data_IF_300327433052
#
_entry.id   IF_300327433052
#
_cell.length_a   1.000
_cell.length_b   1.000
_cell.length_c   1.000
_cell.angle_alpha   90.00
_cell.angle_beta   90.00
_cell.angle_gamma   90.00
#
_symmetry.space_group_name_H-M   'P 1'
#
loop_
_entity.id
_entity.type
_entity.pdbx_description
1 polymer ?
#
# COMPACT_ATOMS: atom_id res chain seq x y z
N UNK A 1 -18.73 -1.82 3.89
CA UNK A 1 -17.86 -1.73 2.87
C UNK A 1 -16.40 -2.36 3.23
N UNK A 2 -16.17 -1.51 4.36
CA UNK A 2 -14.79 -2.29 4.83
C UNK A 2 -14.28 -3.89 5.15
N UNK A 3 -15.34 -4.32 5.65
CA UNK A 3 -15.03 -5.75 6.06
C UNK A 3 -14.75 -6.91 4.47
N UNK A 4 -15.15 -5.93 3.64
CA UNK A 4 -14.66 -6.75 2.50
C UNK A 4 -13.16 -6.32 1.92
N UNK A 5 -13.10 -5.28 2.24
CA UNK A 5 -11.12 -4.82 1.89
C UNK A 5 -10.87 -5.58 2.62
N UNK A 6 -10.78 -5.35 4.24
CA UNK A 6 -9.69 -6.46 4.98
C UNK A 6 -10.00 -8.14 4.56
N UNK A 7 -10.64 -8.53 4.20
CA UNK A 7 -10.74 -9.69 3.61
C UNK A 7 -9.88 -10.09 2.72
N UNK A 8 -9.89 -9.48 1.27
CA UNK A 8 -8.56 -9.21 0.58
C UNK A 8 -7.38 -9.43 0.67
N UNK A 9 -7.03 -8.37 1.60
CA UNK A 9 -5.88 -8.12 2.18
C UNK A 9 -5.64 -9.49 2.88
N UNK A 10 -6.20 -10.02 3.84
CA UNK A 10 -5.89 -11.34 4.58
C UNK A 10 -5.64 -12.37 3.59
N UNK A 11 -6.50 -12.13 2.64
CA UNK A 11 -6.51 -13.41 1.13
C UNK A 11 -5.00 -13.38 0.45
N UNK A 12 -4.56 -11.95 0.22
CA UNK A 12 -3.27 -11.65 0.05
C UNK A 12 -2.42 -11.99 0.88
N UNK A 13 -2.12 -11.82 1.98
CA UNK A 13 -1.45 -12.42 2.51
C UNK A 13 -1.08 -14.04 3.39
N UNK A 14 -2.24 -14.64 3.20
CA UNK A 14 -2.26 -15.96 3.83
C UNK A 14 -1.90 -16.82 2.31
N UNK A 15 -1.41 -15.87 0.98
CA UNK A 15 -1.31 -16.63 -0.19
C UNK A 15 0.07 -17.03 -0.17
N UNK A 16 0.78 -18.25 -0.66
CA UNK A 16 2.00 -18.68 -0.77
C UNK A 16 2.59 -17.27 -1.64
N UNK A 17 1.73 -16.97 -2.47
CA UNK A 17 2.72 -15.99 -3.85
C UNK A 17 1.57 -14.67 -3.27
N UNK A 18 2.14 -13.87 -2.70
CA UNK A 18 1.21 -12.61 -2.48
C UNK A 18 0.77 -11.87 -3.31
N UNK A 19 1.83 -11.58 -4.35
CA UNK A 19 1.68 -10.66 -5.26
C UNK A 19 0.85 -10.73 -6.64
N UNK A 20 0.91 -12.34 -6.57
CA UNK A 20 0.55 -13.47 -8.12
C UNK A 20 -1.20 -12.87 -7.65
N UNK A 21 -1.07 -13.48 -6.27
CA UNK A 21 -2.71 -13.47 -5.24
C UNK A 21 -3.55 -11.71 -5.75
N UNK A 22 -2.35 -10.85 -5.12
CA UNK A 22 -2.99 -9.32 -5.50
C UNK A 22 -3.20 -9.08 -6.73
N UNK A 23 -2.95 -9.66 -7.61
CA UNK A 23 -3.13 -9.27 -9.23
C UNK A 23 -4.44 -10.13 -9.85
N UNK A 24 -4.84 -11.43 -9.14
CA UNK A 24 -5.84 -12.36 -9.44
C UNK A 24 -6.97 -11.39 -8.77
N UNK A 25 -7.21 -10.98 -7.42
CA UNK A 25 -7.49 -10.17 -6.93
C UNK A 25 -8.30 -9.12 -7.72
N UNK A 26 -7.28 -8.00 -8.24
CA UNK A 26 -7.66 -6.80 -8.92
C UNK A 26 -8.66 -6.73 -9.82
N UNK A 27 -8.31 -8.13 -10.56
CA UNK A 27 -9.50 -8.63 -11.96
C UNK A 27 -10.72 -8.88 -11.30
N UNK A 28 -10.89 -9.43 -10.22
CA UNK A 28 -12.27 -10.14 -9.91
C UNK A 28 -12.87 -8.70 -9.03
N UNK A 29 -12.37 -7.82 -8.63
CA UNK A 29 -12.64 -6.43 -7.61
C UNK A 29 -13.95 -5.70 -8.22
N UNK A 30 -14.96 -5.38 -7.18
CA UNK A 30 -15.64 -4.53 -8.14
C UNK A 30 -15.63 -3.14 -7.95
N UNK A 31 -15.99 -1.67 -8.62
CA UNK A 31 -15.62 -0.63 -9.18
C UNK A 31 -15.66 -0.21 -7.56
N UNK A 32 -15.98 -0.38 -7.15
CA UNK A 32 -16.02 0.34 -5.59
C UNK A 32 -15.09 0.09 -4.59
N UNK A 33 -14.84 -1.15 -4.65
CA UNK A 33 -13.49 -1.90 -3.82
C UNK A 33 -12.52 -1.17 -4.71
N UNK A 34 -12.36 -1.26 -5.31
CA UNK A 34 -11.05 -0.52 -6.60
C UNK A 34 -10.85 0.66 -5.89
N UNK A 35 -11.66 1.82 -5.77
CA UNK A 35 -11.98 2.83 -5.62
C UNK A 35 -11.93 2.77 -3.64
N UNK A 36 -12.26 2.24 -3.08
CA UNK A 36 -11.97 2.13 -1.74
C UNK A 36 -10.56 1.90 -1.17
N UNK A 37 -9.95 0.74 -1.86
CA UNK A 37 -8.22 0.74 -1.92
C UNK A 37 -7.55 2.12 -2.46
N UNK A 38 -7.91 2.54 -3.35
CA UNK A 38 -7.43 3.86 -4.03
C UNK A 38 -7.44 5.02 -2.43
N UNK A 39 -8.63 5.14 -2.65
CA UNK A 39 -9.12 6.09 -1.21
C UNK A 39 -8.11 6.06 0.06
N UNK A 40 -8.41 4.46 0.15
CA UNK A 40 -7.01 4.49 1.43
C UNK A 40 -5.79 4.71 1.39
N UNK A 41 -5.02 4.59 -0.25
CA UNK A 41 -3.66 4.45 -0.56
C UNK A 41 -3.50 6.47 -0.12
N UNK A 42 -4.55 6.69 -1.18
CA UNK A 42 -4.61 8.19 -0.71
C UNK A 42 -4.76 8.82 0.46
N UNK A 43 -5.54 8.74 1.37
CA UNK A 43 -5.08 8.88 2.62
C UNK A 43 -4.02 8.62 3.18
N UNK A 44 -3.63 7.61 3.17
CA UNK A 44 -1.58 7.70 3.41
C UNK A 44 -0.63 8.59 2.92
N UNK A 45 -0.93 8.73 1.47
CA UNK A 45 0.13 9.36 0.72
C UNK A 45 -0.36 11.20 1.08
N UNK A 46 -1.39 11.53 1.65
CA UNK A 46 -1.76 12.55 1.94
C UNK A 46 -1.25 12.79 3.56
N UNK A 47 -0.86 11.88 4.14
CA UNK A 47 -0.38 12.17 5.71
C UNK A 47 1.33 12.37 5.37
N UNK A 48 1.77 11.58 4.05
CA UNK A 48 3.24 11.74 3.38
C UNK A 48 3.64 13.66 3.12
N UNK A 49 2.62 14.19 2.57
CA UNK A 49 2.68 15.09 1.77
C UNK A 49 2.70 16.25 3.04
N UNK A 50 2.27 15.72 3.91
CA UNK A 50 2.04 16.45 5.34
C UNK A 50 3.24 16.42 6.16
N UNK A 51 3.81 15.22 6.24
CA UNK A 51 4.98 15.23 7.21
C UNK A 51 6.35 15.53 6.23
N UNK A 52 6.08 15.84 5.16
CA UNK A 52 7.55 15.64 4.01
C UNK A 52 6.98 16.75 2.66
N UNK A 53 6.56 18.13 3.62
CA UNK A 53 5.89 18.55 2.24
C UNK A 53 7.37 19.53 1.14
N UNK A 54 7.60 18.44 1.10
CA UNK A 54 8.90 18.67 -0.44
C UNK A 54 8.73 17.87 -1.50
N UNK A 55 8.28 18.22 -2.57
CA UNK A 55 8.45 17.98 -3.87
C UNK A 55 7.52 17.29 -4.48
N UNK A 56 6.14 17.82 -4.28
CA UNK A 56 4.78 17.30 -5.14
C UNK A 56 4.35 18.14 -5.40
N UNK A 57 4.69 18.96 -6.31
CA UNK A 57 3.21 19.89 -7.11
C UNK A 57 1.82 19.42 -7.56
N UNK A 58 1.35 19.98 -6.85
CA UNK A 58 -0.57 19.89 -7.03
C UNK A 58 -0.20 18.83 -8.47
N UNK A 59 -0.82 17.60 -7.92
CA UNK A 59 -1.12 16.36 -9.05
C UNK A 59 -2.81 15.60 -8.67
N UNK A 60 -3.23 16.04 -9.93
CA UNK A 60 -4.87 14.95 -10.12
C UNK A 60 -3.99 14.02 -9.57
N UNK A 61 -5.08 13.16 -8.36
CA UNK A 61 -5.08 12.12 -7.73
C UNK A 61 -4.87 10.70 -8.25
N UNK A 62 -5.41 10.66 -9.53
CA UNK A 62 -5.51 9.41 -10.08
C UNK A 62 -4.09 8.58 -10.51
N UNK A 63 -2.70 8.97 -10.68
CA UNK A 63 -1.76 8.19 -11.35
C UNK A 63 -0.11 8.70 -10.77
N UNK A 64 -0.39 9.28 -9.98
CA UNK A 64 1.47 10.60 -8.96
C UNK A 64 1.52 9.11 -7.85
N UNK A 65 1.05 7.93 -7.65
CA UNK A 65 1.89 7.37 -6.10
C UNK A 65 2.53 6.26 -7.17
N UNK A 66 2.08 5.98 -8.26
CA UNK A 66 2.58 4.30 -8.99
C UNK A 66 3.71 4.85 -10.07
N UNK A 67 4.88 4.22 -10.35
CA UNK A 67 5.30 4.25 -11.34
C UNK A 67 4.67 2.94 -12.64
N UNK A 68 3.58 2.60 -12.74
CA UNK A 68 2.82 1.63 -12.94
C UNK A 68 2.08 2.41 -13.94
N UNK A 69 1.66 1.28 -15.70
CA UNK A 69 1.26 2.06 -16.91
C UNK A 69 -0.17 1.46 -17.06
N UNK A 70 -0.91 0.26 -15.87
CA UNK A 70 -2.50 -0.21 -15.90
C UNK A 70 -2.88 -0.25 -14.68
N UNK A 71 -3.97 0.67 -14.28
CA UNK A 71 -4.97 0.50 -13.26
C UNK A 71 -5.17 -0.97 -12.75
N UNK A 72 -5.03 -2.08 -13.22
CA UNK A 72 -4.93 -3.23 -12.47
C UNK A 72 -3.62 -3.50 -11.87
N UNK A 73 -2.34 -2.95 -12.35
CA UNK A 73 -1.42 -3.15 -11.45
C UNK A 73 -1.52 -2.23 -10.65
N UNK A 74 -1.81 -1.13 -10.80
CA UNK A 74 -2.09 -0.51 -9.71
C UNK A 74 -2.97 -1.10 -8.61
N UNK A 75 -3.96 -1.61 -8.68
CA UNK A 75 -4.73 -2.02 -7.53
C UNK A 75 -4.33 -3.04 -6.93
N UNK A 76 -3.74 -4.16 -7.91
CA UNK A 76 -2.73 -5.36 -7.21
C UNK A 76 -1.70 -4.52 -6.26
N UNK A 77 -1.09 -3.68 -6.48
CA UNK A 77 0.08 -3.19 -6.15
C UNK A 77 -0.30 -2.35 -4.67
N UNK A 78 -1.24 -1.85 -4.57
CA UNK A 78 -1.96 -0.93 -3.33
C UNK A 78 -2.10 -2.34 -2.34
N UNK A 79 -2.97 -3.50 -3.06
CA UNK A 79 -3.48 -4.64 -2.16
C UNK A 79 -2.07 -5.30 -1.28
N UNK A 80 -1.54 -5.39 -2.50
CA UNK A 80 0.14 -5.91 -1.78
C UNK A 80 0.85 -5.24 -0.25
N UNK A 81 0.83 -3.60 -0.96
CA UNK A 81 1.81 -2.81 -0.02
C UNK A 81 0.86 -3.18 1.01
N UNK A 82 -0.65 -2.82 1.25
CA UNK A 82 -1.49 -3.04 2.40
C UNK A 82 -0.77 -4.26 3.52
N UNK A 83 -0.98 -5.23 2.36
CA UNK A 83 -0.77 -6.23 3.32
C UNK A 83 0.53 -6.05 4.19
N UNK A 84 1.47 -6.00 3.24
CA UNK A 84 2.96 -5.62 3.93
C UNK A 84 3.23 -5.23 4.94
N UNK A 85 1.90 -3.94 4.69
CA UNK A 85 1.68 -3.10 5.76
C UNK A 85 1.64 -3.46 7.04
N UNK A 86 -0.15 -4.26 7.18
CA UNK A 86 -0.35 -4.97 8.36
C UNK A 86 0.10 -5.52 8.65
N UNK A 87 0.83 -7.13 8.12
CA UNK A 87 1.08 -8.06 9.31
C UNK A 87 2.65 -7.84 8.94
N UNK A 88 3.84 -7.13 8.47
CA UNK A 88 5.32 -6.99 8.36
C UNK A 88 5.59 -6.12 9.03
N UNK A 89 5.09 -4.71 8.94
CA UNK A 89 5.31 -3.28 9.65
C UNK A 89 5.71 -3.64 11.20
N UNK A 90 4.96 -4.14 11.99
CA UNK A 90 5.57 -4.20 13.82
C UNK A 90 6.74 -4.84 13.54
N UNK A 91 7.71 -5.81 12.35
CA UNK A 91 8.78 -6.61 12.56
C UNK A 91 9.81 -5.74 12.38
N UNK A 92 9.48 -4.38 11.45
CA UNK A 92 10.59 -3.27 11.05
C UNK A 92 10.93 -2.52 12.00
N UNK A 93 10.52 -2.76 13.71
CA UNK A 93 10.47 -1.72 14.44
C UNK A 93 12.26 -2.39 15.28
N UNK A 94 12.01 -3.94 15.11
CA UNK A 94 13.05 -4.59 15.89
C UNK A 94 13.98 -5.03 15.20
N UNK A 95 14.24 -4.27 13.55
CA UNK A 95 15.38 -4.16 12.44
C UNK A 95 16.29 -3.45 12.80
N UNK A 96 17.81 -2.82 12.96
CA UNK A 96 18.50 -1.90 12.49
C UNK A 96 18.08 -0.83 11.92
N UNK A 97 18.27 0.37 11.71
CA UNK A 97 17.81 1.52 10.41
C UNK A 97 18.10 1.12 9.17
N UNK A 98 19.26 0.88 9.45
CA UNK A 98 19.78 0.49 7.67
C UNK A 98 18.97 -0.95 6.99
N UNK A 99 18.53 -1.92 8.11
CA UNK A 99 18.00 -3.21 6.94
C UNK A 99 16.51 -2.59 6.71
N UNK A 100 15.68 -1.84 8.04
CA UNK A 100 14.36 -1.30 8.09
C UNK A 100 14.12 -0.51 6.43
N UNK A 101 15.50 0.32 6.09
CA UNK A 101 15.15 1.32 5.10
C UNK A 101 15.23 0.48 4.07
N UNK A 102 16.48 -0.24 3.83
CA UNK A 102 16.44 -1.27 2.87
C UNK A 102 15.00 -2.02 2.24
N UNK A 103 14.66 -2.62 3.71
CA UNK A 103 13.46 -3.25 3.51
C UNK A 103 12.18 -2.22 3.03
N UNK A 104 11.92 -0.78 2.97
CA UNK A 104 11.08 -0.38 2.54
C UNK A 104 11.23 -0.08 1.11
N UNK A 105 12.56 0.39 0.93
CA UNK A 105 12.85 0.34 -0.66
C UNK A 105 12.52 -0.97 -1.22
N UNK A 106 12.75 -1.98 -1.31
CA UNK A 106 11.93 -3.18 -1.40
C UNK A 106 11.12 -3.01 -1.70
N UNK A 107 10.18 -2.58 -0.88
CA UNK A 107 8.92 -2.84 -0.92
C UNK A 107 8.23 -1.88 -1.92
N UNK A 108 8.63 -0.44 -2.13
CA UNK A 108 8.90 0.45 -3.00
C UNK A 108 9.11 -0.44 -4.41
N UNK A 109 10.19 -1.20 -4.58
CA UNK A 109 10.56 -1.67 -5.66
C UNK A 109 9.63 -3.01 -6.57
N UNK A 110 9.57 -3.69 -5.23
CA UNK A 110 7.82 -4.83 -5.65
C UNK A 110 6.77 -4.34 -5.69
N UNK A 111 6.01 -2.74 -5.45
CA UNK A 111 4.74 -2.84 -5.62
C UNK A 111 4.86 -1.18 -6.85
N UNK A 112 6.34 -1.12 -6.95
CA UNK A 112 5.89 0.16 -7.63
C UNK A 112 5.50 1.38 -7.30
N UNK A 113 5.25 1.12 -5.52
CA UNK A 113 4.74 2.55 -5.36
C UNK A 113 5.75 3.12 -4.19
N UNK A 114 5.68 4.31 -4.55
CA UNK A 114 6.91 5.36 -3.99
C UNK A 114 7.38 5.02 -2.58
N UNK A 115 8.58 5.03 -2.55
CA UNK A 115 9.35 4.87 -0.74
C UNK A 115 8.53 5.86 0.00
N UNK A 116 8.16 7.05 -0.18
CA UNK A 116 7.55 8.08 0.59
C UNK A 116 6.40 7.66 1.45
N UNK A 117 5.40 7.13 0.63
CA UNK A 117 3.81 6.35 0.84
C UNK A 117 4.28 5.08 1.33
N UNK A 118 4.98 4.48 1.32
CA UNK A 118 5.47 2.94 1.61
C UNK A 118 6.07 2.82 3.20
N UNK A 119 6.99 4.72 3.19
CA UNK A 119 7.56 4.87 4.69
C UNK A 119 6.16 4.95 5.94
N UNK A 120 4.93 5.98 5.38
CA UNK A 120 4.32 6.60 5.80
C UNK A 120 3.17 5.45 6.14
N UNK A 121 3.24 4.36 4.83
CA UNK A 121 2.04 3.03 5.87
C UNK A 121 2.41 2.63 6.21
N UNK A 122 4.05 2.07 6.58
CA UNK A 122 4.77 1.30 7.75
C UNK A 122 4.15 2.14 9.15
N UNK A 123 5.04 3.34 8.86
CA UNK A 123 4.14 4.19 10.52
C UNK A 123 3.31 4.16 10.97
N UNK A 124 2.51 4.36 9.92
CA UNK A 124 0.74 4.53 10.63
C UNK A 124 0.51 2.89 11.54
N UNK A 125 1.03 1.91 10.65
CA UNK A 125 1.29 0.49 11.50
C UNK A 125 -0.01 -0.07 11.46
N UNK A 126 -0.39 -1.02 12.03
CA UNK A 126 -1.07 -2.52 11.35
C UNK A 126 -2.74 -1.77 12.47
N UNK A 127 -2.65 -1.38 13.55
CA UNK A 127 -4.21 -1.01 14.12
C UNK A 127 -4.84 0.35 13.19
N UNK A 128 -4.09 1.31 12.62
CA UNK A 128 -4.52 2.55 12.00
C UNK A 128 -4.58 2.54 10.43
N UNK A 129 -4.22 0.82 10.14
CA UNK A 129 -4.41 1.08 8.49
C UNK A 129 -5.61 0.37 8.32
N UNK A 130 -5.94 -1.04 9.04
CA UNK A 130 -7.11 -1.90 9.59
C UNK A 130 -8.57 -0.78 10.27
N UNK A 131 -8.09 0.28 10.70
CA UNK A 131 -9.07 1.62 10.88
C UNK A 131 -9.62 2.28 9.50
N UNK A 132 -8.56 2.51 8.95
CA UNK A 132 -9.13 2.75 7.13
C UNK A 132 -9.50 2.09 6.37
N UNK A 133 -9.04 0.96 6.23
CA UNK A 133 -10.65 0.13 5.41
C UNK A 133 -11.63 -0.16 6.36
#
# INVERSE_FOLDING_TARGET
MSDNLKALIDEVWQSPDGYERAEKLSQTMSVDQREGLKRVLQRVAGLSEKNYPGDSGSCDVGSAFLNTSSEKEEVASILFLLSLAIYHSDGLVFMPPELRRSRICSWGELTGIKEDIVLEAVKLGPERLKGLL
#
